data_IF_876868513773
#
_entry.id   IF_876868513773
#
_cell.length_a   1.000
_cell.length_b   1.000
_cell.length_c   1.000
_cell.angle_alpha   90.00
_cell.angle_beta   90.00
_cell.angle_gamma   90.00
#
_symmetry.space_group_name_H-M   'P 1'
#
loop_
_entity.id
_entity.type
_entity.pdbx_description
1 polymer ?
#
# COMPACT_ATOMS: atom_id res chain seq x y z
N UNK A 1 11.02 21.76 10.30
CA UNK A 1 9.69 20.32 9.64
C UNK A 1 8.71 21.28 9.27
N UNK A 2 8.04 22.56 9.83
CA UNK A 2 7.35 23.21 9.62
C UNK A 2 7.55 24.83 9.05
N UNK A 3 9.52 24.73 8.72
CA UNK A 3 9.30 26.12 7.67
C UNK A 3 9.16 25.65 6.12
N UNK A 4 8.81 26.58 5.62
CA UNK A 4 8.87 26.93 4.08
C UNK A 4 10.13 25.98 3.08
N UNK A 5 11.50 26.05 3.89
CA UNK A 5 12.57 25.55 3.18
C UNK A 5 12.84 24.31 3.34
N UNK A 6 12.17 23.55 4.45
CA UNK A 6 12.23 21.82 4.85
C UNK A 6 12.21 21.18 4.03
N UNK A 7 11.54 21.09 3.16
CA UNK A 7 10.92 20.25 1.88
C UNK A 7 12.29 20.08 1.38
N UNK A 8 12.87 21.59 0.89
CA UNK A 8 13.89 21.61 -0.27
C UNK A 8 15.67 21.08 0.90
N UNK A 9 15.20 21.17 1.89
CA UNK A 9 16.75 20.93 3.11
C UNK A 9 16.74 19.39 2.84
N UNK A 10 15.39 18.61 2.95
CA UNK A 10 15.23 17.53 3.50
C UNK A 10 15.21 16.59 1.95
N UNK A 11 14.90 17.01 0.75
CA UNK A 11 15.37 16.55 -0.58
C UNK A 11 16.86 17.07 -0.96
N UNK A 12 18.08 17.58 -0.22
CA UNK A 12 19.17 17.78 -0.77
C UNK A 12 19.55 16.56 -0.35
N UNK A 13 19.20 15.89 1.35
CA UNK A 13 20.02 15.18 1.52
C UNK A 13 19.36 14.86 3.13
N UNK A 14 18.76 15.81 3.65
CA UNK A 14 19.14 15.90 5.21
C UNK A 14 17.65 14.46 5.93
N UNK A 15 17.11 13.78 4.70
CA UNK A 15 15.93 12.69 5.37
C UNK A 15 17.19 11.20 5.39
N UNK A 16 18.10 11.34 5.12
CA UNK A 16 19.34 10.84 5.67
C UNK A 16 19.96 10.43 6.51
N UNK A 17 20.09 11.85 6.97
CA UNK A 17 20.78 12.23 8.56
C UNK A 17 19.30 11.77 9.89
N UNK A 18 18.23 11.77 9.38
CA UNK A 18 17.39 11.33 10.44
C UNK A 18 17.66 10.23 11.06
N UNK A 19 17.46 9.14 12.29
CA UNK A 19 17.30 8.22 12.92
C UNK A 19 15.89 8.18 13.12
N UNK A 20 15.44 6.60 13.37
CA UNK A 20 13.93 6.45 13.62
C UNK A 20 13.66 7.11 14.96
N UNK A 21 14.19 6.66 16.20
CA UNK A 21 14.40 7.64 17.41
C UNK A 21 13.99 9.49 17.45
N UNK A 22 14.77 9.74 16.56
CA UNK A 22 14.68 11.34 16.49
C UNK A 22 13.08 11.60 15.76
N UNK A 23 13.07 10.97 14.36
CA UNK A 23 11.75 11.38 13.84
C UNK A 23 10.56 10.54 14.89
N UNK A 24 10.54 9.31 16.09
CA UNK A 24 8.99 9.19 16.31
C UNK A 24 9.45 10.37 18.17
N UNK A 25 10.52 11.52 18.10
CA UNK A 25 10.91 12.24 19.17
C UNK A 25 10.05 13.67 18.63
N UNK A 26 10.13 13.63 17.17
CA UNK A 26 9.40 15.36 16.80
C UNK A 26 7.96 14.87 16.55
N UNK A 27 7.21 13.57 15.89
CA UNK A 27 6.26 13.13 16.05
C UNK A 27 5.42 13.58 17.27
N UNK A 28 5.86 12.74 18.16
CA UNK A 28 5.06 13.30 19.54
C UNK A 28 4.87 14.49 20.26
N UNK A 29 5.55 15.52 19.56
CA UNK A 29 5.65 16.80 19.87
C UNK A 29 4.86 17.85 19.09
N UNK A 30 4.35 17.21 18.35
CA UNK A 30 3.21 17.54 17.10
C UNK A 30 2.47 17.74 17.05
N UNK A 31 1.34 18.71 16.72
CA UNK A 31 -0.40 18.28 16.60
C UNK A 31 -0.58 17.63 15.02
N UNK A 32 -1.72 16.97 15.55
CA UNK A 32 -2.50 16.37 13.95
C UNK A 32 -2.06 17.54 12.74
N UNK A 33 -2.38 18.48 12.70
CA UNK A 33 -2.03 19.78 11.73
C UNK A 33 -0.91 19.45 11.76
N UNK A 34 -0.20 19.91 12.15
CA UNK A 34 1.57 19.81 12.09
C UNK A 34 2.04 18.30 11.39
N UNK A 35 1.25 17.12 12.17
CA UNK A 35 2.04 15.84 11.18
C UNK A 35 1.55 16.20 9.69
N UNK A 36 0.47 16.68 9.68
CA UNK A 36 -0.26 16.59 8.12
C UNK A 36 0.75 17.68 7.51
N UNK A 37 0.69 18.98 7.85
CA UNK A 37 1.71 20.17 7.10
C UNK A 37 2.78 19.82 7.26
N UNK A 38 4.18 19.21 7.95
CA UNK A 38 5.39 18.66 7.38
C UNK A 38 5.44 17.69 7.25
N UNK A 39 4.28 16.57 6.84
CA UNK A 39 4.70 15.78 5.47
C UNK A 39 3.88 16.05 4.22
N UNK A 40 2.99 17.08 4.10
CA UNK A 40 2.65 17.20 3.06
C UNK A 40 3.66 17.93 1.77
N UNK A 41 4.40 18.40 1.90
CA UNK A 41 5.28 18.58 1.11
C UNK A 41 6.41 17.76 0.86
N UNK A 42 6.62 16.54 1.54
CA UNK A 42 7.56 15.48 1.15
C UNK A 42 7.20 14.23 0.25
N UNK A 43 8.38 14.57 -0.65
CA UNK A 43 7.50 13.41 -1.35
C UNK A 43 9.07 12.41 -2.12
N UNK A 44 8.40 11.19 -1.74
CA UNK A 44 9.24 9.78 -1.75
C UNK A 44 8.63 9.41 -3.16
N UNK A 45 9.34 9.16 -4.06
CA UNK A 45 9.15 8.77 -5.98
C UNK A 45 9.72 7.34 -5.79
N UNK A 46 8.96 6.32 -5.80
CA UNK A 46 9.81 4.98 -6.31
C UNK A 46 8.82 4.37 -7.69
N UNK A 47 9.62 3.31 -8.40
CA UNK A 47 9.51 3.14 -9.66
C UNK A 47 9.03 0.95 -9.45
N UNK A 48 8.52 1.00 -9.65
CA UNK A 48 7.84 -0.22 -10.03
C UNK A 48 7.51 -0.46 -11.93
N UNK A 49 6.46 -1.17 -12.09
CA UNK A 49 5.40 -0.86 -13.36
C UNK A 49 5.38 0.09 -13.36
N UNK A 50 4.81 0.96 -12.77
CA UNK A 50 4.30 2.40 -12.86
C UNK A 50 5.37 3.54 -11.68
N UNK A 51 4.92 4.58 -11.83
CA UNK A 51 5.50 5.89 -10.83
C UNK A 51 4.57 6.05 -9.55
N UNK A 52 4.98 6.06 -8.34
CA UNK A 52 4.38 6.26 -7.35
C UNK A 52 5.23 7.43 -6.49
N UNK A 53 4.05 8.34 -5.84
CA UNK A 53 4.75 9.27 -5.06
C UNK A 53 4.78 10.69 -5.53
N UNK A 54 4.52 11.31 -6.66
CA UNK A 54 4.72 12.34 -7.38
C UNK A 54 3.79 13.33 -6.73
N UNK A 55 4.20 14.63 -7.12
CA UNK A 55 3.18 15.76 -6.27
C UNK A 55 2.33 15.64 -7.25
N UNK A 56 0.89 14.75 -6.92
CA UNK A 56 -0.62 15.12 -6.88
C UNK A 56 -0.80 13.88 -7.16
N UNK A 57 -0.07 13.17 -7.20
CA UNK A 57 -0.32 11.24 -7.58
C UNK A 57 -0.67 10.73 -6.02
N UNK A 58 -1.72 10.55 -6.32
CA UNK A 58 -2.60 9.73 -4.81
C UNK A 58 -3.21 8.22 -5.01
N UNK A 59 -2.13 7.05 -5.05
CA UNK A 59 -2.28 5.35 -5.57
C UNK A 59 -3.28 4.85 -4.48
N UNK A 60 -3.99 3.55 -5.03
CA UNK A 60 -4.95 2.61 -4.50
C UNK A 60 -4.30 1.75 -4.67
N UNK A 61 -3.84 0.38 -3.78
CA UNK A 61 -3.69 -0.90 -3.79
C UNK A 61 -5.42 -1.07 -3.79
N UNK A 62 -5.73 -2.26 -4.48
CA UNK A 62 -7.12 -3.29 -5.08
C UNK A 62 -6.50 -4.36 -4.07
N UNK A 63 -7.06 -4.30 -2.76
CA UNK A 63 -7.17 -5.68 -1.73
C UNK A 63 -8.42 -6.53 -2.03
N UNK A 64 -8.33 -7.83 -2.75
CA UNK A 64 -9.12 -8.35 -3.58
C UNK A 64 -9.03 -9.85 -2.92
N UNK A 65 -9.15 -9.63 -1.11
CA UNK A 65 -8.99 -10.85 -0.49
C UNK A 65 -10.21 -11.78 -1.08
N UNK A 66 -10.35 -12.93 -0.73
CA UNK A 66 -11.42 -14.13 -0.28
C UNK A 66 -11.12 -14.96 0.13
N UNK A 67 -12.80 -15.43 1.37
CA UNK A 67 -12.49 -16.14 2.39
C UNK A 67 -11.50 -17.62 2.17
N UNK A 68 -11.83 -17.91 1.21
CA UNK A 68 -11.05 -19.26 0.38
C UNK A 68 -10.10 -19.17 -0.77
N UNK A 69 -9.44 -17.67 -1.43
CA UNK A 69 -8.39 -17.83 -2.20
C UNK A 69 -9.51 -18.30 -3.33
N UNK A 70 -10.87 -18.12 -3.45
CA UNK A 70 -11.16 -18.67 -4.88
C UNK A 70 -10.68 -18.04 -6.16
N UNK A 71 -10.06 -18.47 -7.13
CA UNK A 71 -9.42 -17.44 -8.17
C UNK A 71 -10.88 -16.54 -8.77
N UNK A 72 -11.63 -17.03 -9.49
CA UNK A 72 -12.60 -16.51 -10.03
C UNK A 72 -13.46 -15.09 -9.12
N UNK A 73 -13.51 -15.54 -7.65
CA UNK A 73 -13.57 -13.78 -6.77
C UNK A 73 -12.55 -13.36 -6.55
N UNK A 74 -11.50 -13.62 -6.23
CA UNK A 74 -10.28 -12.61 -6.67
C UNK A 74 -10.29 -11.46 -7.59
N UNK A 75 -9.97 -12.75 -8.98
CA UNK A 75 -10.19 -11.53 -10.52
C UNK A 75 -11.39 -10.69 -10.29
N UNK A 76 -12.47 -11.23 -10.19
CA UNK A 76 -13.69 -10.17 -10.01
C UNK A 76 -13.30 -8.93 -9.34
N UNK A 77 -13.08 -9.50 -7.89
CA UNK A 77 -13.01 -8.10 -7.28
C UNK A 77 -11.87 -7.25 -7.33
N UNK A 78 -10.54 -7.89 -8.37
CA UNK A 78 -9.77 -6.97 -9.04
C UNK A 78 -9.93 -6.38 -10.21
N UNK A 79 -11.17 -6.79 -10.86
CA UNK A 79 -11.54 -6.05 -12.05
C UNK A 79 -12.43 -5.01 -11.61
N UNK A 80 -12.63 -5.43 -10.49
CA UNK A 80 -14.59 -4.14 -9.90
C UNK A 80 -13.38 -3.12 -9.30
N UNK A 81 -12.55 -3.37 -8.75
CA UNK A 81 -11.11 -2.39 -8.41
C UNK A 81 -11.07 -1.51 -9.42
N UNK A 82 -10.31 -2.51 -10.56
CA UNK A 82 -9.55 -1.53 -11.58
C UNK A 82 -10.91 0.01 -12.19
N UNK A 83 -11.70 -1.07 -12.54
CA UNK A 83 -13.07 -0.16 -13.01
C UNK A 83 -13.23 1.13 -11.95
N UNK A 84 -12.93 1.14 -10.97
CA UNK A 84 -13.36 2.55 -10.44
C UNK A 84 -12.01 3.26 -10.12
N UNK A 85 -10.97 2.91 -10.91
CA UNK A 85 -9.68 3.16 -11.90
C UNK A 85 -8.87 3.32 -10.02
N UNK A 86 -8.89 2.20 -9.66
CA UNK A 86 -8.06 1.78 -8.23
C UNK A 86 -7.19 0.94 -9.00
N UNK A 87 -5.96 0.78 -8.24
CA UNK A 87 -4.87 -0.55 -8.23
C UNK A 87 -3.50 -0.25 -8.55
N UNK A 88 -3.45 1.39 -8.72
CA UNK A 88 -2.36 1.77 -9.51
C UNK A 88 -1.23 1.88 -8.59
N UNK A 89 -1.05 1.83 -7.07
CA UNK A 89 -0.41 1.38 -6.29
C UNK A 89 -0.19 -0.68 -6.10
N UNK A 90 -1.16 -1.18 -6.18
CA UNK A 90 -1.05 -2.85 -6.19
C UNK A 90 -2.33 -3.34 -6.51
N UNK A 91 -2.49 -4.15 -6.75
CA UNK A 91 -3.18 -5.67 -7.01
C UNK A 91 -3.08 -6.44 -5.80
N UNK A 92 -3.05 -6.29 -4.67
CA UNK A 92 -2.33 -6.79 -3.62
C UNK A 92 -3.67 -7.97 -3.01
N UNK A 93 -3.54 -9.22 -3.34
CA UNK A 93 -3.96 -10.42 -2.59
C UNK A 93 -3.74 -11.04 -0.99
N UNK A 94 -4.01 -10.65 0.30
CA UNK A 94 -3.57 -11.77 1.05
C UNK A 94 -4.31 -12.61 1.64
N UNK A 95 -3.53 -13.79 0.93
CA UNK A 95 -3.79 -15.50 0.97
C UNK A 95 -4.40 -15.92 1.87
N UNK A 96 -5.81 -16.38 1.63
CA UNK A 96 -6.65 -17.26 3.23
C UNK A 96 -5.21 -18.41 3.47
N UNK A 97 -4.50 -19.11 2.62
CA UNK A 97 -4.40 -20.00 2.49
C UNK A 97 -2.69 -19.79 2.37
N UNK A 98 -1.58 -20.29 3.25
CA UNK A 98 -0.02 -19.32 2.93
C UNK A 98 0.47 -20.87 2.32
N UNK A 99 -0.36 -21.72 1.10
CA UNK A 99 0.74 -22.99 0.59
C UNK A 99 1.24 -22.57 -0.86
N UNK A 100 2.47 -22.96 -1.34
CA UNK A 100 3.16 -22.19 -2.17
C UNK A 100 2.17 -22.69 -3.83
N UNK A 101 1.45 -23.37 -3.68
CA UNK A 101 0.76 -24.15 -4.73
C UNK A 101 -0.62 -22.91 -4.60
N UNK A 102 -1.07 -22.22 -3.71
CA UNK A 102 -1.95 -21.20 -3.40
C UNK A 102 -1.45 -19.72 -3.69
N UNK A 103 -0.02 -19.35 -3.70
CA UNK A 103 0.55 -18.50 -3.64
C UNK A 103 0.65 -18.45 -5.42
N UNK A 104 1.82 -19.70 -5.79
CA UNK A 104 1.58 -19.40 -7.27
C UNK A 104 0.11 -19.12 -8.10
N UNK A 105 -0.92 -20.21 -7.79
CA UNK A 105 -2.11 -19.88 -8.42
C UNK A 105 -2.96 -18.27 -8.42
N UNK A 106 -2.39 -17.62 -7.02
CA UNK A 106 -2.66 -16.60 -6.93
C UNK A 106 -1.90 -15.46 -8.01
N UNK A 107 -0.86 -15.70 -7.88
CA UNK A 107 0.14 -14.91 -8.89
C UNK A 107 0.36 -15.09 -10.06
N UNK A 108 -0.35 -16.26 -10.88
CA UNK A 108 -0.57 -16.16 -11.81
C UNK A 108 -2.06 -15.67 -12.49
N UNK A 109 -2.71 -15.98 -11.55
CA UNK A 109 -4.52 -15.24 -11.92
C UNK A 109 -4.12 -13.88 -12.12
N UNK A 110 -3.51 -12.85 -11.02
CA UNK A 110 -3.20 -11.86 -11.00
C UNK A 110 -2.52 -11.12 -12.01
N UNK A 111 -0.92 -11.83 -12.61
CA UNK A 111 -0.49 -11.57 -13.32
C UNK A 111 -1.54 -11.56 -15.42
N UNK A 112 -1.88 -12.66 -15.31
CA UNK A 112 -2.69 -12.70 -16.66
C UNK A 112 -4.13 -11.73 -16.81
N UNK A 113 -4.05 -11.60 -15.29
CA UNK A 113 -5.30 -10.09 -15.60
C UNK A 113 -4.66 -8.62 -15.83
N UNK A 114 -3.55 -8.55 -15.26
CA UNK A 114 -2.73 -7.37 -15.14
C UNK A 114 -2.30 -7.48 -17.07
N UNK A 115 -1.64 -8.81 -17.47
CA UNK A 115 -1.73 -8.57 -19.17
C UNK A 115 -2.78 -8.66 -20.19
N UNK A 116 -4.07 -9.19 -19.36
CA UNK A 116 -5.14 -9.19 -20.49
C UNK A 116 -6.05 -7.66 -20.65
N UNK A 117 -5.37 -7.45 -19.83
CA UNK A 117 -6.02 -5.93 -19.52
C UNK A 117 -5.15 -4.30 -20.12
N UNK A 118 -3.76 -5.10 -19.77
CA UNK A 118 -2.74 -3.84 -20.79
C UNK A 118 -2.16 -3.12 -19.50
N UNK A 119 -3.01 -3.29 -17.94
CA UNK A 119 -2.85 -2.30 -17.07
C UNK A 119 -1.72 -1.99 -16.48
N UNK A 120 -1.10 -0.89 -16.62
CA UNK A 120 0.37 -0.44 -15.98
C UNK A 120 0.81 -1.09 -14.30
N UNK A 121 0.42 -1.66 -13.54
CA UNK A 121 0.18 -1.90 -12.43
C UNK A 121 0.74 -3.10 -12.01
N UNK A 122 1.25 -3.22 -10.95
CA UNK A 122 2.18 -4.77 -10.63
C UNK A 122 0.88 -5.60 -9.64
N UNK A 123 1.24 -6.61 -9.69
CA UNK A 123 0.87 -7.50 -8.44
C UNK A 123 1.24 -7.86 -7.32
N UNK A 124 0.84 -8.26 -5.98
CA UNK A 124 1.46 -9.22 -5.02
C UNK A 124 0.69 -9.94 -4.25
N UNK A 125 0.93 -11.40 -3.96
CA UNK A 125 0.09 -11.70 -3.13
C UNK A 125 1.25 -11.85 -1.85
N UNK A 126 0.38 -11.34 -0.59
CA UNK A 126 1.16 -10.90 0.58
C UNK A 126 1.51 -12.26 1.95
N UNK A 127 1.59 -13.56 0.85
CA UNK A 127 2.55 -14.36 1.82
C UNK A 127 3.82 -13.98 2.66
N UNK A 128 4.00 -15.02 3.51
CA UNK A 128 5.72 -14.83 4.12
C UNK A 128 6.61 -14.82 2.95
N UNK A 129 7.36 -14.35 2.94
CA UNK A 129 8.64 -13.75 2.15
C UNK A 129 9.25 -15.39 1.19
N UNK A 130 10.05 -15.78 2.48
CA UNK A 130 10.13 -17.37 2.16
C UNK A 130 9.10 -17.82 1.31
N UNK A 131 8.21 -18.26 1.24
CA UNK A 131 7.21 -18.71 0.36
C UNK A 131 6.39 -17.70 -1.29
N UNK A 132 6.89 -16.54 -0.84
CA UNK A 132 6.95 -15.82 -2.33
C UNK A 132 8.10 -16.12 -3.10
N UNK A 133 9.24 -16.85 -2.00
CA UNK A 133 10.98 -16.91 -2.82
C UNK A 133 10.45 -18.49 -3.57
N UNK A 134 10.09 -19.31 -2.55
CA UNK A 134 10.06 -20.67 -3.43
C UNK A 134 8.75 -20.70 -4.43
N UNK A 135 7.57 -19.69 -4.38
CA UNK A 135 6.82 -19.51 -5.64
C UNK A 135 7.60 -18.79 -6.86
N UNK A 136 8.56 -18.18 -6.78
CA UNK A 136 8.89 -17.36 -7.76
C UNK A 136 10.44 -18.39 -8.42
N UNK A 137 11.21 -19.49 -7.59
CA UNK A 137 11.76 -20.82 -7.88
C UNK A 137 11.36 -21.65 -8.71
N UNK A 138 9.30 -21.63 -8.50
CA UNK A 138 8.48 -22.36 -9.29
C UNK A 138 8.50 -21.81 -10.85
N UNK A 139 8.64 -20.75 -10.56
CA UNK A 139 8.05 -19.65 -11.91
C UNK A 139 7.05 -19.01 -12.01
N UNK A 140 6.12 -18.42 -10.43
CA UNK A 140 5.35 -17.54 -10.49
C UNK A 140 5.72 -16.34 -10.75
N UNK A 141 4.99 -15.13 -11.47
CA UNK A 141 5.71 -14.22 -12.23
C UNK A 141 5.46 -13.01 -10.46
N UNK A 142 6.25 -13.46 -9.60
CA UNK A 142 6.34 -12.40 -8.94
C UNK A 142 6.65 -10.84 -8.88
N UNK A 143 5.92 -10.12 -9.11
CA UNK A 143 6.47 -8.89 -9.20
C UNK A 143 6.77 -7.71 -7.93
N UNK A 144 6.06 -8.08 -6.75
CA UNK A 144 6.67 -7.56 -5.65
C UNK A 144 6.89 -7.93 -4.80
N UNK A 145 7.76 -8.54 -3.75
CA UNK A 145 8.15 -9.00 -2.56
C UNK A 145 7.41 -8.56 -1.39
N UNK A 146 6.84 -9.39 -0.70
CA UNK A 146 6.00 -9.26 0.27
C UNK A 146 6.79 -8.95 1.70
N UNK A 147 7.02 -8.35 2.94
CA UNK A 147 6.90 -8.57 4.27
C UNK A 147 6.36 -7.91 5.45
N UNK A 148 5.80 -8.33 6.10
CA UNK A 148 5.73 -7.64 7.59
C UNK A 148 6.42 -7.41 7.83
N UNK A 149 7.12 -6.41 8.38
CA UNK A 149 8.11 -6.53 9.51
C UNK A 149 8.12 -5.04 11.00
N UNK A 150 8.64 -5.63 11.60
CA UNK A 150 9.11 -4.66 12.58
C UNK A 150 10.46 -4.14 13.42
N UNK A 151 10.58 -3.11 14.16
CA UNK A 151 11.63 -2.29 14.59
C UNK A 151 12.30 -2.92 15.39
N UNK A 152 12.56 -4.10 15.77
CA UNK A 152 13.44 -4.88 16.65
C UNK A 152 13.71 -5.91 15.91
N UNK A 153 15.02 -6.63 16.06
CA UNK A 153 15.29 -7.54 16.12
C UNK A 153 14.41 -8.95 16.18
N UNK A 154 13.87 -8.65 17.98
CA UNK A 154 13.06 -9.66 18.33
C UNK A 154 11.94 -9.71 17.62
N UNK A 155 10.93 -8.75 17.31
CA UNK A 155 9.71 -8.44 16.70
C UNK A 155 10.20 -9.35 15.03
N UNK A 156 11.18 -9.03 14.45
CA UNK A 156 11.19 -9.59 13.20
C UNK A 156 11.84 -10.90 13.50
N UNK A 157 12.31 -11.70 14.13
CA UNK A 157 12.75 -12.67 14.86
C UNK A 157 11.66 -14.05 14.95
N UNK A 158 10.56 -13.18 15.72
CA UNK A 158 9.33 -13.31 16.47
C UNK A 158 8.42 -14.09 14.49
N UNK A 159 8.64 -13.07 13.50
CA UNK A 159 8.08 -13.41 12.26
C UNK A 159 8.85 -14.64 11.21
N UNK A 160 9.47 -14.90 11.79
CA UNK A 160 11.03 -15.71 11.36
C UNK A 160 11.72 -14.89 9.93
N UNK A 161 11.61 -13.26 10.04
CA UNK A 161 12.21 -12.37 9.43
C UNK A 161 13.92 -12.26 9.14
N UNK A 162 14.36 -12.41 8.85
CA UNK A 162 16.28 -12.11 8.38
C UNK A 162 16.52 -10.38 7.51
N UNK A 163 16.67 -9.30 7.91
CA UNK A 163 17.58 -8.34 7.14
C UNK A 163 18.16 -8.85 6.08
N UNK A 164 18.78 -10.24 6.23
CA UNK A 164 19.91 -10.78 4.83
C UNK A 164 18.94 -11.52 4.00
N UNK A 165 18.02 -12.32 4.65
CA UNK A 165 16.70 -13.12 3.45
C UNK A 165 15.95 -12.24 2.87
N UNK A 166 15.47 -11.35 3.50
CA UNK A 166 15.18 -10.10 2.33
C UNK A 166 15.97 -9.58 1.48
N UNK A 167 17.12 -8.95 2.14
CA UNK A 167 18.11 -8.61 0.69
C UNK A 167 18.62 -9.77 -0.11
N UNK A 168 18.63 -10.95 0.11
CA UNK A 168 18.68 -11.90 -0.68
C UNK A 168 17.51 -12.47 -1.57
N UNK A 169 16.53 -11.69 -1.22
CA UNK A 169 14.57 -11.99 -1.88
C UNK A 169 14.72 -10.92 -2.59
N UNK A 170 15.08 -9.95 -2.23
CA UNK A 170 14.88 -8.60 -3.30
C UNK A 170 15.64 -8.76 -4.80
N UNK A 171 16.84 -8.97 -4.67
CA UNK A 171 17.87 -9.89 -5.76
C UNK A 171 17.59 -10.81 -5.85
N UNK A 172 16.71 -11.97 -5.93
CA UNK A 172 15.92 -12.87 -6.54
C UNK A 172 14.64 -12.01 -7.74
N UNK A 173 13.76 -11.14 -6.89
CA UNK A 173 12.67 -10.36 -7.76
C UNK A 173 13.38 -9.87 -8.97
N UNK A 174 14.27 -8.70 -8.29
CA UNK A 174 15.14 -7.99 -9.37
C UNK A 174 15.59 -8.77 -10.42
N UNK A 175 15.86 -9.69 -10.03
CA UNK A 175 16.50 -10.65 -10.99
C UNK A 175 15.93 -11.29 -11.92
N UNK A 176 14.28 -11.75 -11.24
CA UNK A 176 13.15 -12.20 -12.40
C UNK A 176 13.03 -11.29 -12.97
N UNK A 177 12.77 -10.01 -13.34
CA UNK A 177 12.40 -9.26 -14.30
C UNK A 177 12.77 -8.92 -15.07
N UNK A 178 14.42 -9.09 -15.27
CA UNK A 178 15.32 -9.00 -16.72
C UNK A 178 14.64 -9.51 -17.49
N UNK A 179 13.86 -10.50 -17.79
CA UNK A 179 13.12 -11.04 -18.03
C UNK A 179 11.68 -10.64 -18.85
N UNK A 180 10.95 -10.26 -17.95
CA UNK A 180 9.82 -9.62 -18.40
C UNK A 180 9.74 -8.26 -19.21
N UNK A 181 8.56 -7.93 -19.24
CA UNK A 181 8.25 -6.56 -20.28
C UNK A 181 7.66 -5.81 -19.25
N UNK A 182 7.67 -4.69 -19.00
CA UNK A 182 7.12 -3.58 -18.80
C UNK A 182 7.31 -3.06 -17.05
N UNK A 183 8.79 -3.62 -16.69
CA UNK A 183 9.05 -2.93 -15.65
C UNK A 183 9.93 -1.03 -16.39
N UNK A 184 9.94 -0.40 -15.56
CA UNK A 184 10.15 1.27 -15.52
C UNK A 184 11.46 1.40 -14.05
N UNK A 185 11.28 0.17 -13.55
CA UNK A 185 12.12 0.76 -12.13
C UNK A 185 12.48 -0.72 -11.04
N UNK A 186 13.16 -0.17 -10.03
CA UNK A 186 13.69 -1.35 -9.35
C UNK A 186 13.27 -1.11 -8.27
N UNK A 187 12.49 -0.57 -8.06
CA UNK A 187 11.72 -0.69 -6.48
C UNK A 187 10.94 -2.04 -6.33
N UNK A 188 11.34 -2.94 -5.69
CA UNK A 188 10.51 -4.16 -5.82
C UNK A 188 9.96 -4.54 -4.27
N UNK A 189 9.71 -4.16 -3.59
CA UNK A 189 9.78 -4.28 -2.61
C UNK A 189 8.52 -3.64 -1.27
N UNK A 190 7.70 -4.43 -1.26
CA UNK A 190 6.57 -3.75 -0.58
C UNK A 190 6.59 -4.44 1.09
N UNK A 191 6.37 -3.16 1.82
CA UNK A 191 6.59 -3.73 3.20
C UNK A 191 5.24 -3.03 4.13
N UNK A 192 4.46 -4.13 4.91
CA UNK A 192 3.91 -3.59 5.92
C UNK A 192 4.23 -3.45 7.50
N UNK A 193 3.83 -2.44 8.01
CA UNK A 193 3.96 -1.98 9.51
C UNK A 193 2.54 -1.45 10.47
N UNK A 194 2.71 -1.40 11.65
CA UNK A 194 1.75 -1.15 12.39
C UNK A 194 2.16 -0.99 14.23
N UNK A 195 1.80 0.01 14.17
CA UNK A 195 1.54 0.46 15.91
C UNK A 195 1.03 -0.67 16.47
N UNK A 196 1.89 -1.65 17.59
CA UNK A 196 1.12 -2.82 18.58
C UNK A 196 2.33 -3.79 18.15
N UNK A 197 2.81 -4.34 17.03
CA UNK A 197 2.99 -5.29 16.46
C UNK A 197 4.18 -5.62 17.41
N UNK A 198 5.20 -4.58 17.67
CA UNK A 198 6.54 -5.06 18.82
C UNK A 198 5.95 -5.70 20.08
N UNK A 199 4.89 -5.02 20.41
CA UNK A 199 4.23 -5.88 21.48
C UNK A 199 3.48 -6.89 21.65
N UNK A 200 2.44 -7.12 20.70
CA UNK A 200 2.02 -8.31 20.17
C UNK A 200 3.17 -9.44 20.62
N UNK A 201 4.12 -9.13 20.08
CA UNK A 201 5.14 -10.44 20.10
C UNK A 201 5.97 -10.42 21.05
N UNK A 202 5.86 -9.88 22.27
CA UNK A 202 6.91 -9.56 23.23
C UNK A 202 8.13 -8.88 22.72
N UNK A 203 8.30 -8.66 21.59
CA UNK A 203 9.77 -7.88 21.21
C UNK A 203 9.79 -6.60 21.29
N UNK A 204 9.03 -6.05 21.78
CA UNK A 204 9.19 -4.56 21.87
C UNK A 204 10.39 -3.60 23.02
N UNK A 205 11.09 -5.00 23.78
CA UNK A 205 12.02 -4.50 24.57
C UNK A 205 11.61 -3.26 25.78
N UNK A 206 10.65 -2.84 26.12
CA UNK A 206 10.31 -2.03 27.01
C UNK A 206 10.52 -0.54 26.43
N UNK A 207 10.41 -0.57 25.00
CA UNK A 207 10.16 0.86 23.94
C UNK A 207 8.32 0.92 23.48
N UNK A 208 8.27 2.14 23.89
CA UNK A 208 6.81 2.15 23.33
C UNK A 208 6.35 2.31 21.42
N UNK A 209 5.10 1.91 21.28
CA UNK A 209 4.76 1.43 19.91
C UNK A 209 5.20 2.50 18.90
N UNK A 210 5.21 3.79 19.27
CA UNK A 210 5.41 4.79 18.43
C UNK A 210 6.92 4.62 17.65
N UNK A 211 7.75 4.41 18.70
CA UNK A 211 9.39 4.69 18.59
C UNK A 211 9.64 2.90 17.92
N UNK A 212 9.13 2.03 18.49
CA UNK A 212 9.02 1.08 17.64
C UNK A 212 8.56 0.85 16.19
N UNK A 213 7.25 1.84 15.88
CA UNK A 213 6.83 2.10 14.51
C UNK A 213 7.79 2.78 13.52
N UNK A 214 8.29 3.64 14.36
CA UNK A 214 9.50 4.98 13.26
C UNK A 214 10.97 3.83 13.20
N UNK A 215 11.47 2.62 13.96
CA UNK A 215 12.26 1.84 13.61
C UNK A 215 12.01 0.73 12.26
N UNK A 216 10.99 0.53 12.28
CA UNK A 216 10.27 -0.83 11.26
C UNK A 216 10.34 0.05 9.94
N UNK A 217 10.20 1.80 10.06
CA UNK A 217 10.57 2.18 8.68
C UNK A 217 12.12 2.54 8.54
N UNK A 218 13.01 2.62 9.59
CA UNK A 218 14.34 2.42 9.41
C UNK A 218 14.58 1.19 8.45
N UNK A 219 13.83 -0.16 9.38
CA UNK A 219 14.11 -0.90 8.08
C UNK A 219 13.60 -1.43 6.84
N UNK A 220 12.79 -0.91 6.89
CA UNK A 220 12.34 -0.59 5.05
C UNK A 220 12.91 0.34 4.57
N UNK A 221 13.86 1.18 4.92
CA UNK A 221 14.45 2.47 4.29
C UNK A 221 15.91 1.82 3.79
N UNK A 222 16.10 0.96 4.23
CA UNK A 222 17.40 0.01 4.03
C UNK A 222 17.41 -1.00 2.59
N UNK A 223 15.86 -1.19 2.08
CA UNK A 223 15.72 -1.94 0.71
C UNK A 223 14.99 -0.94 -0.15
N UNK A 224 15.29 0.13 -0.18
CA UNK A 224 14.39 1.40 -0.87
C UNK A 224 13.56 0.54 -1.68
N UNK A 225 12.17 0.45 -1.01
CA UNK A 225 10.95 -0.19 -0.94
C UNK A 225 10.34 0.37 -2.06
N UNK A 226 9.15 -0.06 -3.08
CA UNK A 226 8.33 0.61 -3.80
C UNK A 226 6.93 1.30 -3.07
N UNK A 227 6.77 0.48 -1.76
CA UNK A 227 5.14 0.41 -1.02
C UNK A 227 6.12 0.46 0.51
N UNK A 228 5.58 1.26 1.01
CA UNK A 228 5.74 0.98 2.74
C UNK A 228 4.00 1.59 3.43
N UNK A 229 3.09 0.41 3.91
CA UNK A 229 2.39 1.13 4.20
C UNK A 229 2.08 0.78 5.88
N UNK A 230 1.76 1.46 7.13
CA UNK A 230 1.47 1.23 8.34
C UNK A 230 -0.49 0.45 8.04
N UNK A 231 -0.78 -0.33 8.79
CA UNK A 231 -2.21 -0.83 9.27
C UNK A 231 -2.14 -0.48 10.70
N UNK A 232 -3.33 0.60 10.27
CA UNK A 232 -4.02 1.05 11.44
C UNK A 232 -4.97 0.83 12.00
N UNK A 233 -4.87 0.45 12.96
CA UNK A 233 -6.45 0.31 14.21
C UNK A 233 -6.90 -1.73 13.64
N UNK A 234 -6.09 -2.44 12.97
CA UNK A 234 -6.15 -3.54 12.55
C UNK A 234 -6.37 -4.29 13.87
N UNK A 235 -5.30 -4.29 14.76
CA UNK A 235 -5.04 -5.76 15.61
C UNK A 235 -6.01 -5.40 16.84
N UNK A 236 -6.11 -4.95 17.61
CA UNK A 236 -7.46 -4.56 18.17
C UNK A 236 -7.56 -3.11 19.19
N UNK A 237 -8.43 -3.28 19.67
CA UNK A 237 -8.56 -1.73 20.88
C UNK A 237 -7.77 -1.92 22.10
N UNK A 238 -6.55 -3.15 22.43
CA UNK A 238 -4.99 -3.17 23.31
C UNK A 238 -4.14 -2.63 22.90
N UNK A 239 -3.98 -2.13 21.76
CA UNK A 239 -3.18 -1.05 20.73
C UNK A 239 -3.70 0.30 20.80
N UNK A 240 -4.91 0.24 19.84
CA UNK A 240 -5.32 1.41 19.97
C UNK A 240 -6.93 1.39 20.11
N UNK A 241 -7.40 2.11 20.99
CA UNK A 241 -8.53 2.07 21.44
C UNK A 241 -9.83 2.18 21.16
N UNK A 242 -10.25 3.50 20.19
CA UNK A 242 -10.83 4.34 19.90
C UNK A 242 -10.27 5.27 18.38
N UNK A 243 -11.29 5.96 17.91
CA UNK A 243 -10.88 7.13 16.68
C UNK A 243 -10.38 7.84 16.86
N UNK A 244 -9.74 8.12 18.27
CA UNK A 244 -8.75 9.36 18.43
C UNK A 244 -6.81 8.36 18.22
N UNK A 245 -7.59 7.88 18.89
CA UNK A 245 -5.89 6.42 18.77
C UNK A 245 -5.40 6.30 17.21
N UNK A 246 -6.47 5.83 16.45
CA UNK A 246 -6.38 5.33 15.43
C UNK A 246 -6.22 6.53 14.46
N UNK A 247 -6.67 7.62 14.31
CA UNK A 247 -6.84 8.90 13.84
C UNK A 247 -5.32 8.83 13.97
N UNK A 248 -4.56 9.28 15.43
CA UNK A 248 -3.78 10.26 15.68
C UNK A 248 -2.18 9.37 15.59
N UNK A 249 -2.94 7.76 15.53
CA UNK A 249 -1.22 7.04 14.67
C UNK A 249 -1.29 6.55 13.37
N UNK A 250 -2.35 7.06 12.76
CA UNK A 250 -2.36 7.44 10.93
C UNK A 250 -1.21 8.27 10.72
N UNK A 251 -2.01 9.42 11.63
CA UNK A 251 -1.03 10.75 11.18
C UNK A 251 0.57 10.44 11.60
N UNK A 252 0.62 9.97 12.49
CA UNK A 252 1.79 9.69 13.18
C UNK A 252 2.78 9.18 11.86
N UNK A 253 1.99 7.91 11.92
CA UNK A 253 3.08 6.80 11.02
C UNK A 253 3.10 7.09 9.60
N UNK A 254 2.25 7.77 8.72
CA UNK A 254 2.43 8.68 7.34
C UNK A 254 3.66 9.59 7.41
N UNK A 255 3.31 10.71 8.55
CA UNK A 255 4.50 11.38 8.59
C UNK A 255 5.80 10.95 9.20
N UNK A 256 6.44 10.08 10.18
CA UNK A 256 7.29 9.61 10.32
C UNK A 256 8.00 8.62 9.33
N UNK A 257 7.03 7.66 8.31
CA UNK A 257 7.65 7.26 6.98
C UNK A 257 8.06 8.36 5.95
N UNK A 258 6.91 9.25 5.44
CA UNK A 258 7.61 10.29 5.14
C UNK A 258 8.86 11.38 5.50
N UNK A 259 9.12 11.20 6.74
CA UNK A 259 10.43 12.08 6.81
C UNK A 259 11.50 11.55 6.88
N UNK A 260 11.11 10.21 7.16
CA UNK A 260 12.73 8.80 6.72
C UNK A 260 12.61 8.50 5.26
N UNK A 261 11.54 9.06 4.08
CA UNK A 261 12.21 9.32 2.86
C UNK A 261 11.63 8.02 2.33
N UNK A 262 10.26 7.21 2.80
CA UNK A 262 9.53 6.23 2.71
C UNK A 262 8.27 6.40 1.40
N UNK A 263 8.01 5.93 0.63
CA UNK A 263 6.79 5.62 -0.34
C UNK A 263 5.62 5.20 0.61
N UNK A 264 5.41 6.23 1.79
CA UNK A 264 4.17 5.98 2.83
C UNK A 264 2.81 5.85 2.76
N UNK A 265 1.75 4.95 2.53
CA UNK A 265 1.01 4.23 2.58
C UNK A 265 0.40 4.46 3.60
N UNK A 266 -0.97 4.20 4.22
CA UNK A 266 -2.03 3.62 5.12
C UNK A 266 -2.90 2.91 5.00
N UNK A 267 -2.90 1.75 5.34
CA UNK A 267 -4.48 1.03 5.59
C UNK A 267 -4.94 1.57 6.96
N UNK A 268 -6.35 2.27 6.33
CA UNK A 268 -7.34 2.70 7.47
C UNK A 268 -8.32 1.84 7.75
N UNK A 269 -7.92 1.38 8.89
CA UNK A 269 -8.91 0.29 9.25
C UNK A 269 -9.83 0.38 10.71
N UNK A 270 -10.38 -0.22 11.16
CA UNK A 270 -10.88 -0.38 12.34
C UNK A 270 -11.69 -2.24 12.47
N UNK A 271 -11.35 -2.67 13.30
CA UNK A 271 -12.05 -3.85 13.97
C UNK A 271 -13.31 -3.66 14.38
N UNK A 272 -14.17 -4.75 14.80
CA UNK A 272 -15.69 -4.69 15.15
C UNK A 272 -15.84 -4.43 16.60
N UNK A 273 -14.68 -4.62 17.21
CA UNK A 273 -15.16 -4.72 18.85
C UNK A 273 -14.01 -3.20 19.26
N UNK A 274 -13.73 -2.61 18.54
CA UNK A 274 -12.91 -1.02 18.66
C UNK A 274 -14.03 0.01 18.20
N UNK A 275 -13.65 1.24 19.49
CA UNK A 275 -14.79 2.00 19.48
C UNK A 275 -14.47 3.07 18.25
N UNK A 276 -14.45 2.24 17.02
CA UNK A 276 -14.46 3.33 15.98
C UNK A 276 -15.62 2.63 15.14
N UNK A 277 -15.60 3.05 13.76
CA UNK A 277 -16.57 3.10 12.50
C UNK A 277 -15.85 3.83 11.46
N UNK A 278 -17.23 3.95 10.39
CA UNK A 278 -16.71 4.01 8.70
C UNK A 278 -16.42 5.51 8.74
N UNK A 279 -17.49 6.13 9.69
CA UNK A 279 -16.91 7.50 9.59
C UNK A 279 -15.42 8.15 9.86
N UNK A 280 -14.93 7.25 10.81
CA UNK A 280 -13.42 7.31 11.57
C UNK A 280 -12.32 7.13 10.13
N UNK A 281 -12.73 6.21 9.34
CA UNK A 281 -12.15 6.19 7.79
C UNK A 281 -12.03 6.99 7.26
N UNK A 282 -12.99 7.26 7.19
CA UNK A 282 -13.51 8.44 6.12
C UNK A 282 -12.67 10.07 6.38
N UNK A 283 -12.45 10.02 7.82
CA UNK A 283 -12.15 11.47 8.53
C UNK A 283 -10.75 11.14 8.20
N UNK A 284 -9.92 10.24 8.36
CA UNK A 284 -8.91 9.95 7.96
C UNK A 284 -7.92 9.99 6.73
N UNK A 285 -8.78 9.14 5.81
CA UNK A 285 -8.75 9.44 4.87
C UNK A 285 -8.52 10.56 3.98
N UNK A 286 -9.49 11.96 4.36
CA UNK A 286 -9.23 13.13 3.69
C UNK A 286 -7.85 13.73 3.89
N UNK A 287 -7.65 13.28 5.68
CA UNK A 287 -6.69 14.23 6.33
C UNK A 287 -5.32 13.50 5.75
N UNK A 288 -5.43 12.21 5.22
CA UNK A 288 -3.93 11.46 4.81
C UNK A 288 -3.86 11.87 3.39
N UNK A 289 -4.75 12.24 2.51
CA UNK A 289 -4.72 12.45 0.96
C UNK A 289 -4.04 14.21 1.12
N UNK A 290 -5.29 14.87 2.08
CA UNK A 290 -4.39 16.16 1.70
C UNK A 290 -2.60 16.48 2.63
N UNK A 291 -2.28 15.07 3.66
CA UNK A 291 -1.38 14.95 3.93
C UNK A 291 -0.55 14.80 2.68
N UNK A 292 -0.57 14.27 1.32
CA UNK A 292 -0.36 13.72 0.81
C UNK A 292 0.56 12.45 0.77
N UNK A 293 -0.30 11.49 0.88
CA UNK A 293 -0.10 10.24 1.57
C UNK A 293 0.32 9.20 0.53
N UNK A 294 1.15 8.58 0.32
CA UNK A 294 1.19 8.14 -1.24
C UNK A 294 0.11 7.39 -1.75
N UNK A 295 -0.32 6.53 -0.78
CA UNK A 295 -1.44 5.57 -0.86
C UNK A 295 -2.15 4.72 0.05
N UNK A 296 -3.51 4.08 -0.13
CA UNK A 296 -4.53 3.98 0.31
C UNK A 296 -4.98 2.29 0.35
N UNK A 297 -5.95 1.75 0.79
CA UNK A 297 -5.95 0.44 0.60
C UNK A 297 -7.71 1.01 -0.24
N UNK A 298 -8.13 -0.28 -0.67
CA UNK A 298 -9.45 -0.03 -1.21
C UNK A 298 -9.82 -1.93 -1.05
N UNK A 299 -11.04 -2.17 -0.75
CA UNK A 299 -11.89 -2.99 -0.36
C UNK A 299 -13.13 -2.89 -0.47
N UNK A 300 -13.87 -4.45 -1.78
CA UNK A 300 -15.03 -4.17 -2.14
C UNK A 300 -15.94 -3.60 -0.97
N UNK A 301 -16.52 -2.42 -0.65
CA UNK A 301 -17.90 -2.23 -0.07
C UNK A 301 -16.84 -1.77 1.57
N UNK A 302 -16.26 -1.97 1.34
CA UNK A 302 -15.00 -1.04 3.08
C UNK A 302 -15.02 -2.76 3.63
N UNK A 303 -15.58 -4.00 3.24
CA UNK A 303 -15.52 -5.13 4.29
C UNK A 303 -14.44 -5.78 4.07
N UNK A 304 -13.39 -6.27 4.76
CA UNK A 304 -12.89 -7.87 3.92
C UNK A 304 -13.47 -8.33 4.82
N UNK A 305 -14.03 -9.56 3.88
CA UNK A 305 -14.62 -10.65 4.26
C UNK A 305 -13.88 -11.98 4.71
N UNK A 306 -12.23 -12.12 4.44
CA UNK A 306 -11.61 -12.86 4.87
C UNK A 306 -10.55 -12.40 6.35
N UNK A 307 -10.05 -11.21 6.08
CA UNK A 307 -9.44 -10.53 7.52
C UNK A 307 -10.55 -10.29 8.64
N UNK A 308 -11.34 -9.84 8.55
CA UNK A 308 -12.67 -9.82 9.06
C UNK A 308 -12.69 -8.56 10.00
N UNK A 309 -12.34 -7.39 8.93
CA UNK A 309 -11.98 -5.81 9.62
C UNK A 309 -13.12 -4.60 8.70
N UNK A 310 -12.59 -3.58 8.83
CA UNK A 310 -13.35 -2.45 7.64
C UNK A 310 -12.26 -1.50 7.27
N UNK A 311 -12.11 -1.39 6.03
CA UNK A 311 -10.94 -0.22 5.53
C UNK A 311 -11.48 0.28 4.45
N UNK A 312 -10.94 1.17 3.72
CA UNK A 312 -11.56 2.18 3.03
C UNK A 312 -11.77 1.42 1.62
N UNK A 313 -13.26 1.78 0.72
CA UNK A 313 -13.43 1.18 0.04
C UNK A 313 -12.99 2.03 -1.68
N UNK A 314 -13.01 0.78 -2.81
CA UNK A 314 -12.61 1.62 -3.79
C UNK A 314 -13.48 3.09 -4.01
N UNK A 315 -15.01 3.09 -3.43
CA UNK A 315 -15.52 4.11 -3.98
C UNK A 315 -15.28 5.28 -2.85
N UNK A 316 -14.42 5.32 -1.78
CA UNK A 316 -13.95 5.82 -0.93
C UNK A 316 -12.42 7.08 -1.44
N UNK A 317 -12.10 5.97 -2.08
CA UNK A 317 -10.34 6.08 -2.43
C UNK A 317 -10.85 7.25 -3.55
N UNK A 318 -11.15 6.62 -4.93
CA UNK A 318 -11.80 7.47 -6.25
C UNK A 318 -12.17 8.73 -5.88
N UNK A 319 -13.27 8.69 -5.00
CA UNK A 319 -13.59 9.81 -4.73
C UNK A 319 -13.03 11.06 -3.71
N UNK A 320 -11.99 10.83 -2.64
CA UNK A 320 -11.33 11.28 -2.10
C UNK A 320 -10.20 11.47 -2.93
N UNK A 321 -9.86 10.84 -4.02
CA UNK A 321 -8.47 11.50 -4.57
C UNK A 321 -9.44 12.68 -5.35
N UNK A 322 -10.57 12.28 -6.29
CA UNK A 322 -10.95 13.78 -7.09
C UNK A 322 -11.32 14.60 -5.83
N UNK A 323 -11.31 14.70 -5.20
CA UNK A 323 -11.97 15.97 -4.19
C UNK A 323 -10.52 16.68 -3.56
N UNK A 324 -9.52 15.84 -3.46
CA UNK A 324 -8.23 16.61 -3.41
C UNK A 324 -7.35 16.97 -5.18
N UNK A 325 -7.90 17.05 -5.95
CA UNK A 325 -7.95 17.14 -7.25
C UNK A 325 -6.33 16.19 -7.55
N UNK A 326 -6.18 14.93 -6.89
CA UNK A 326 -4.75 14.11 -7.22
C UNK A 326 -5.49 13.43 -8.83
N UNK A 327 -4.32 12.51 -8.54
CA UNK A 327 -4.13 12.00 -9.95
C UNK A 327 -4.01 10.30 -9.32
N UNK A 328 -4.28 9.58 -9.89
CA UNK A 328 -3.57 7.93 -10.41
C UNK A 328 -1.94 7.79 -10.71
N UNK A 329 -1.68 7.35 -10.44
CA UNK A 329 0.01 6.78 -11.34
C UNK A 329 0.10 7.39 -12.59
N UNK A 330 0.76 8.39 -13.13
CA UNK A 330 0.85 8.74 -14.45
C UNK A 330 0.47 7.25 -15.78
N UNK A 331 1.41 6.55 -15.48
CA UNK A 331 1.36 5.40 -16.70
C UNK A 331 -0.42 5.08 -16.30
N UNK A 332 -0.54 4.66 -15.24
CA UNK A 332 -2.16 4.33 -14.93
C UNK A 332 -3.15 4.78 -15.52
N UNK A 333 -2.85 6.60 -15.24
CA UNK A 333 -3.83 7.86 -15.65
C UNK A 333 -4.25 7.44 -17.21
N UNK A 334 -3.00 7.45 -17.96
CA UNK A 334 -2.82 7.00 -19.28
C UNK A 334 -3.60 5.62 -19.82
N UNK A 335 -3.39 4.89 -19.24
CA UNK A 335 -4.70 3.15 -19.77
C UNK A 335 -5.80 4.09 -19.47
N UNK A 336 -6.00 4.70 -18.00
CA UNK A 336 -7.28 4.75 -17.95
C UNK A 336 -8.45 5.15 -19.43
N UNK A 337 -7.81 6.50 -19.34
CA UNK A 337 -8.11 7.35 -20.44
C UNK A 337 -8.47 6.31 -21.63
N UNK A 338 -7.00 5.44 -21.99
CA UNK A 338 -7.27 4.91 -23.50
C UNK A 338 -8.49 3.81 -23.30
N UNK A 339 -8.83 3.15 -21.57
CA UNK A 339 -10.12 2.52 -21.42
C UNK A 339 -10.99 2.62 -21.38
N UNK A 340 -11.36 4.38 -21.23
CA UNK A 340 -12.90 4.89 -21.03
C UNK A 340 -13.13 4.72 -19.51
N UNK A 341 -12.57 4.17 -18.74
CA UNK A 341 -12.37 4.48 -17.23
C UNK A 341 -12.70 5.91 -16.89
N UNK A 342 -11.09 6.37 -17.69
CA UNK A 342 -11.26 8.20 -17.19
C UNK A 342 -11.95 8.67 -18.69
N UNK A 343 -12.31 10.03 -18.28
CA UNK A 343 -12.64 10.91 -19.20
C UNK A 343 -12.17 11.97 -18.51
N UNK A 344 -11.27 12.66 -19.25
CA UNK A 344 -11.13 14.15 -18.86
C UNK A 344 -10.13 14.19 -17.55
N UNK A 345 -9.65 13.11 -16.97
CA UNK A 345 -8.98 13.12 -15.67
C UNK A 345 -9.97 12.24 -14.46
N UNK A 346 -11.11 12.25 -14.81
CA UNK A 346 -12.40 11.72 -13.87
C UNK A 346 -13.40 10.34 -14.21
N UNK A 347 -13.13 9.42 -13.31
CA UNK A 347 -13.70 8.32 -13.19
C UNK A 347 -15.16 8.85 -14.37
N UNK A 348 -15.41 8.19 -15.51
CA UNK A 348 -16.12 8.15 -16.71
C UNK A 348 -17.38 7.95 -16.04
N UNK A 349 -18.80 8.25 -16.75
CA UNK A 349 -20.01 8.44 -15.96
C UNK A 349 -20.66 6.78 -16.38
N UNK A 350 -19.84 6.07 -17.28
CA UNK A 350 -20.06 4.46 -17.66
C UNK A 350 -19.00 3.28 -16.78
N UNK A 351 -18.06 3.77 -16.47
CA UNK A 351 -17.38 3.45 -15.51
C UNK A 351 -18.00 2.89 -13.99
N UNK A 352 -18.02 1.80 -13.28
CA UNK A 352 -18.26 1.44 -12.43
C UNK A 352 -20.23 1.66 -12.39
N UNK A 353 -20.62 1.42 -13.43
CA UNK A 353 -22.19 1.24 -13.81
C UNK A 353 -22.40 0.38 -13.69
N UNK A 354 -21.69 -1.06 -13.17
CA UNK A 354 -22.41 -2.66 -13.28
C UNK A 354 -22.10 -3.27 -14.51
N UNK A 355 -22.94 -4.26 -14.78
CA UNK A 355 -22.58 -4.98 -16.19
C UNK A 355 -22.30 -4.15 -17.62
N UNK A 356 -22.63 -2.74 -17.69
CA UNK A 356 -22.61 -2.04 -18.92
C UNK A 356 -21.26 -1.53 -18.77
N UNK A 357 -20.89 -1.28 -17.61
CA UNK A 357 -19.16 -0.68 -17.79
C UNK A 357 -18.12 -1.68 -18.21
N UNK A 358 -18.46 -3.17 -17.64
CA UNK A 358 -17.79 -4.51 -18.22
C UNK A 358 -17.48 -4.70 -19.63
N UNK A 359 -18.87 -4.35 -20.08
CA UNK A 359 -18.81 -4.56 -21.55
C UNK A 359 -18.00 -3.43 -22.21
N UNK A 360 -18.28 -2.11 -21.98
CA UNK A 360 -17.97 -1.02 -22.45
C UNK A 360 -16.58 -1.58 -22.04
N UNK A 361 -15.98 -1.54 -21.01
CA UNK A 361 -14.36 -1.99 -20.83
C UNK A 361 -14.08 -3.15 -22.33
N UNK A 362 -14.70 -4.40 -21.91
CA UNK A 362 -14.30 -5.57 -23.10
C UNK A 362 -13.58 -4.83 -24.50
N UNK A 363 -15.07 -3.70 -24.55
CA UNK A 363 -15.40 -3.36 -25.95
C UNK A 363 -13.72 -2.45 -26.27
N UNK A 364 -13.38 -1.75 -25.22
CA UNK A 364 -12.38 -0.72 -25.64
C UNK A 364 -10.40 -1.51 -25.27
N UNK A 365 -11.17 -2.84 -24.79
CA UNK A 365 -9.68 -3.58 -24.80
C UNK A 365 -9.61 -4.40 -26.57
N UNK A 366 -10.74 -4.74 -26.91
CA UNK A 366 -10.39 -4.80 -28.32
C UNK A 366 -9.93 -4.17 -29.46
N UNK A 367 -10.32 -2.59 -29.20
CA UNK A 367 -10.36 -1.53 -29.94
C UNK A 367 -9.14 -1.27 -29.97
N UNK A 368 -7.83 -1.58 -28.87
CA UNK A 368 -6.83 -1.72 -28.30
C UNK A 368 -5.41 -2.41 -28.60
N UNK A 369 -6.75 -4.03 -29.27
CA UNK A 369 -6.11 -5.30 -29.79
C UNK A 369 -5.12 -5.78 -28.57
N UNK A 370 -5.94 -5.95 -27.43
CA UNK A 370 -5.83 -6.87 -26.09
C UNK A 370 -6.94 -7.76 -26.23
#
# INVERSE_FOLDING_TARGET
>A
MLSSTFASEWERGLKNAFTPEMVAGVARIMSARDLITAAAPLRAVTRCRNTMGERGVFGVRVQPNHPTDDVAGVLLSALDGLLFGCGDAVIGVNPAGDSIENVIALEHALHDLISAVGAPTQSCVLAHFTTQLAALERGAPVDLLFQSIGGTEATNAGFGVTLQGLAEGREAVLASHAGREAFIGNNVMYFETGQGTALSVEGHGGIDQLTCEARAYGVARTFDPFLVNSVVGFIGPEYLANEREIMRAGLEDHFMGKLLGLPMGVDICYTNHVEANQDTTDQLLVLLATAGCNFVMGVPGSDDVMLNYQSTSYHDAAGVRELVGARPAPEFEEWLEQTGIYEGGKLSELAATGPDSLLTFTNSLKELGL
#
